data_IF_264564561756
#
_entry.id   IF_264564561756
#
_cell.length_a   1.000
_cell.length_b   1.000
_cell.length_c   1.000
_cell.angle_alpha   90.00
_cell.angle_beta   90.00
_cell.angle_gamma   90.00
#
_symmetry.space_group_name_H-M   'P 1'
#
loop_
_entity.id
_entity.type
_entity.pdbx_description
1 polymer ?
#
# COMPACT_ATOMS: atom_id res chain seq x y z
N UNK A 1 4.24 0.48 13.61
CA UNK A 1 4.13 0.47 12.41
C UNK A 1 4.71 -1.33 12.04
N UNK A 2 5.42 -1.53 12.34
CA UNK A 2 5.81 -3.20 12.45
C UNK A 2 5.29 -3.95 13.41
N UNK A 3 5.07 -3.39 14.55
CA UNK A 3 4.70 -4.47 15.44
C UNK A 3 3.04 -4.78 14.98
N UNK A 4 2.32 -3.94 14.59
CA UNK A 4 1.51 -4.75 13.60
C UNK A 4 1.89 -5.69 12.51
N UNK A 5 2.79 -5.41 11.91
CA UNK A 5 3.00 -6.28 10.85
C UNK A 5 3.16 -7.79 11.33
N UNK A 6 4.29 -7.65 12.94
CA UNK A 6 4.63 -8.70 13.47
C UNK A 6 3.29 -9.55 14.10
N UNK A 7 2.70 -8.79 14.59
CA UNK A 7 1.38 -9.15 15.06
C UNK A 7 0.35 -9.96 14.01
N UNK A 8 0.25 -9.07 12.45
CA UNK A 8 -0.91 -9.99 11.63
C UNK A 8 -0.02 -11.43 10.92
N UNK A 9 1.44 -11.05 10.69
CA UNK A 9 2.49 -12.38 10.61
C UNK A 9 2.17 -13.44 11.50
N UNK A 10 2.17 -13.47 13.01
CA UNK A 10 2.06 -14.54 13.94
C UNK A 10 0.42 -14.37 14.16
N UNK A 11 -0.79 -13.72 13.97
CA UNK A 11 -1.88 -14.28 14.16
C UNK A 11 -2.49 -15.25 13.33
N UNK A 12 -2.86 -16.77 13.76
CA UNK A 12 -2.99 -17.61 12.66
C UNK A 12 -4.45 -17.01 11.83
N UNK A 13 -5.18 -17.44 10.85
CA UNK A 13 -6.67 -16.86 10.19
C UNK A 13 -7.59 -17.08 10.83
N UNK A 14 -7.62 -17.93 11.65
CA UNK A 14 -8.45 -18.46 12.26
C UNK A 14 -8.05 -19.59 13.39
N UNK A 15 -8.96 -19.98 14.25
CA UNK A 15 -8.26 -20.64 15.65
C UNK A 15 -8.38 -22.40 15.41
N UNK A 16 -6.69 -22.66 15.61
CA UNK A 16 -6.37 -23.75 14.78
C UNK A 16 -5.87 -23.78 13.38
N UNK A 17 -5.43 -22.25 12.72
CA UNK A 17 -5.30 -22.72 11.16
C UNK A 17 -3.31 -22.76 11.38
N UNK A 18 -3.08 -23.52 10.95
CA UNK A 18 -1.88 -24.11 11.29
C UNK A 18 -0.75 -23.44 9.35
N UNK A 19 -1.74 -23.89 8.59
CA UNK A 19 -1.35 -23.33 7.30
C UNK A 19 -1.20 -22.05 7.02
N UNK A 20 -2.50 -20.89 7.33
CA UNK A 20 -2.47 -19.41 6.95
C UNK A 20 -2.89 -18.59 8.29
N UNK A 21 -1.80 -17.48 8.29
CA UNK A 21 -1.45 -16.61 9.14
C UNK A 21 -2.47 -15.47 8.44
N UNK A 22 -2.71 -14.22 9.60
CA UNK A 22 -3.83 -13.53 8.62
C UNK A 22 -2.74 -12.91 7.76
N UNK A 23 -1.63 -12.44 7.61
CA UNK A 23 -0.57 -11.99 6.62
C UNK A 23 -0.30 -12.64 5.61
N UNK A 24 -0.57 -13.86 5.83
CA UNK A 24 0.06 -14.57 4.53
C UNK A 24 -1.40 -15.11 3.71
N UNK A 25 -2.65 -14.94 4.27
CA UNK A 25 -3.74 -15.10 3.42
C UNK A 25 -4.19 -14.05 2.90
N UNK A 26 -3.78 -12.48 3.84
CA UNK A 26 -4.15 -11.50 2.99
C UNK A 26 -3.01 -11.09 1.71
N UNK A 27 -1.92 -11.83 1.36
CA UNK A 27 -0.29 -11.33 0.77
C UNK A 27 -1.49 -12.19 -0.63
N UNK A 28 -1.54 -13.14 -0.34
CA UNK A 28 -1.85 -14.64 -1.33
C UNK A 28 -3.17 -14.57 -2.26
N UNK A 29 -4.12 -13.87 -1.21
CA UNK A 29 -5.54 -13.47 -1.83
C UNK A 29 -5.00 -11.57 -3.16
N UNK A 30 -4.06 -11.19 -2.30
CA UNK A 30 -3.95 -9.69 -3.08
C UNK A 30 -2.82 -10.56 -4.42
N UNK A 31 -2.22 -11.44 -4.09
CA UNK A 31 -1.06 -11.34 -5.55
C UNK A 31 -2.26 -12.23 -6.74
N UNK A 32 -3.12 -12.91 -5.82
CA UNK A 32 -4.18 -13.80 -7.04
C UNK A 32 -4.75 -12.52 -7.71
N UNK A 33 -5.52 -11.77 -6.85
CA UNK A 33 -5.94 -10.84 -7.89
C UNK A 33 -5.32 -10.25 -8.82
N UNK A 34 -4.16 -9.42 -7.64
CA UNK A 34 -3.08 -8.76 -9.18
C UNK A 34 -2.74 -9.46 -10.49
N UNK A 35 -2.46 -10.90 -10.71
CA UNK A 35 -2.18 -12.03 -11.82
C UNK A 35 -3.21 -12.20 -12.24
N UNK A 36 -4.55 -12.05 -12.02
CA UNK A 36 -5.69 -12.37 -12.67
C UNK A 36 -6.33 -10.84 -13.02
N UNK A 37 -6.15 -9.84 -12.50
CA UNK A 37 -6.86 -8.65 -13.45
C UNK A 37 -8.12 -8.18 -12.61
N UNK A 38 -7.88 -8.95 -11.29
CA UNK A 38 -9.90 -8.62 -10.85
C UNK A 38 -9.78 -7.37 -10.36
N UNK A 39 -11.25 -6.95 -10.63
CA UNK A 39 -11.91 -5.21 -10.34
C UNK A 39 -11.71 -5.27 -8.62
N UNK A 40 -11.41 -4.38 -8.25
CA UNK A 40 -11.81 -4.18 -6.54
C UNK A 40 -13.30 -4.76 -5.92
N UNK A 41 -14.44 -4.55 -6.98
CA UNK A 41 -15.71 -4.81 -6.26
C UNK A 41 -15.80 -6.37 -6.39
N UNK A 42 -15.78 -6.67 -7.78
CA UNK A 42 -15.66 -8.60 -7.48
C UNK A 42 -14.85 -8.96 -6.66
N UNK A 43 -13.75 -8.66 -6.20
CA UNK A 43 -12.79 -8.70 -5.18
C UNK A 43 -13.48 -8.99 -3.89
N UNK A 44 -13.78 -7.64 -3.58
CA UNK A 44 -14.34 -7.01 -2.05
C UNK A 44 -15.47 -8.40 -1.99
N UNK A 45 -16.69 -8.60 -3.13
CA UNK A 45 -17.48 -9.51 -3.50
C UNK A 45 -17.24 -11.10 -2.77
N UNK A 46 -16.05 -11.63 -3.10
CA UNK A 46 -15.40 -12.89 -3.11
C UNK A 46 -14.78 -13.13 -1.82
N UNK A 47 -14.18 -11.63 -1.29
CA UNK A 47 -13.56 -11.32 0.01
C UNK A 47 -14.73 -11.85 1.45
N UNK A 48 -15.79 -11.69 0.64
CA UNK A 48 -17.06 -11.52 2.02
C UNK A 48 -17.37 -12.93 1.66
N UNK A 49 -17.69 -13.28 0.73
CA UNK A 49 -18.21 -15.18 0.26
C UNK A 49 -16.88 -15.99 1.64
N UNK A 50 -15.96 -15.61 1.23
CA UNK A 50 -14.63 -16.45 1.62
C UNK A 50 -14.54 -16.13 2.92
N UNK A 51 -15.19 -15.09 3.73
CA UNK A 51 -15.50 -14.88 5.36
C UNK A 51 -16.60 -15.43 5.97
N UNK A 52 -17.76 -16.00 5.23
CA UNK A 52 -18.96 -16.49 5.13
C UNK A 52 -18.61 -17.96 5.66
N UNK A 53 -17.85 -18.26 4.48
CA UNK A 53 -17.63 -19.78 4.72
C UNK A 53 -16.29 -20.24 5.66
N UNK A 54 -15.43 -19.34 6.38
CA UNK A 54 -14.75 -19.96 7.29
C UNK A 54 -15.50 -19.74 8.60
N UNK A 55 -14.34 -19.92 9.77
CA UNK A 55 -15.05 -20.17 10.76
C UNK A 55 -15.79 -18.63 12.27
N UNK A 56 -16.03 -19.12 12.39
CA UNK A 56 -17.03 -17.34 12.53
C UNK A 56 -15.91 -16.24 13.36
N UNK A 57 -15.05 -17.08 13.55
CA UNK A 57 -13.98 -16.43 14.56
C UNK A 57 -12.57 -16.18 13.68
N UNK A 58 -12.53 -16.28 12.26
CA UNK A 58 -11.74 -15.69 11.21
C UNK A 58 -11.25 -14.39 11.51
N UNK A 59 -10.12 -13.99 11.00
CA UNK A 59 -9.34 -12.68 11.08
C UNK A 59 -9.12 -12.00 9.12
N UNK A 60 -10.01 -12.56 8.58
CA UNK A 60 -10.16 -12.15 6.86
C UNK A 60 -10.58 -10.94 6.63
N UNK A 61 -9.94 -10.05 6.52
CA UNK A 61 -10.19 -9.06 5.53
C UNK A 61 -11.50 -9.17 4.59
N UNK A 62 -12.87 -8.23 5.04
CA UNK A 62 -14.10 -8.62 4.29
C UNK A 62 -13.92 -7.41 3.44
N UNK A 63 -12.93 -6.45 3.12
CA UNK A 63 -12.57 -5.41 1.74
C UNK A 63 -11.78 -4.97 1.52
N UNK A 64 -11.29 -4.76 0.24
CA UNK A 64 -10.24 -4.35 -0.26
C UNK A 64 -9.47 -3.38 0.75
N UNK A 65 -10.28 -2.57 0.62
CA UNK A 65 -9.44 -1.27 1.92
C UNK A 65 -8.82 -1.57 3.18
N UNK A 66 -9.74 -2.55 3.55
CA UNK A 66 -8.92 -3.29 4.81
C UNK A 66 -7.21 -4.28 4.66
N UNK A 67 -6.97 -5.10 3.43
CA UNK A 67 -6.51 -5.61 2.93
C UNK A 67 -5.63 -4.75 2.60
N UNK A 68 -5.23 -3.43 1.42
CA UNK A 68 -4.69 -2.70 1.20
C UNK A 68 -3.68 -1.91 2.58
N UNK A 69 -5.05 -1.49 3.30
CA UNK A 69 -4.15 -1.34 4.88
C UNK A 69 -3.78 -1.58 5.95
N UNK A 70 -4.02 -2.95 5.56
CA UNK A 70 -2.68 -3.91 6.30
C UNK A 70 -1.34 -3.97 5.62
N UNK A 71 -1.13 -3.69 3.84
CA UNK A 71 -0.04 -3.78 3.15
C UNK A 71 0.58 -2.35 3.29
N UNK A 72 -0.35 -1.57 3.80
CA UNK A 72 0.78 -0.12 3.75
C UNK A 72 1.24 -0.09 5.42
N UNK A 73 1.35 -1.04 6.30
CA UNK A 73 2.00 -1.14 7.16
C UNK A 73 3.43 -1.93 6.90
N UNK A 74 3.38 -2.35 5.25
CA UNK A 74 4.30 -3.13 4.87
C UNK A 74 4.90 -2.43 4.20
N UNK A 75 4.89 -0.75 4.40
CA UNK A 75 5.68 0.01 3.29
C UNK A 75 5.37 0.14 1.97
N UNK A 76 4.11 -0.64 2.08
CA UNK A 76 3.54 -0.29 -0.09
C UNK A 76 2.48 0.64 0.42
N UNK A 77 2.95 1.82 1.40
CA UNK A 77 2.20 3.63 1.60
C UNK A 77 2.92 4.13 0.44
N UNK A 78 2.13 4.90 -0.67
CA UNK A 78 2.46 5.78 -1.48
C UNK A 78 1.89 7.15 -0.64
N UNK A 79 2.36 8.06 -0.89
CA UNK A 79 1.98 9.64 -1.06
C UNK A 79 1.66 10.14 -1.85
N UNK A 80 0.06 10.50 -2.72
CA UNK A 80 -0.23 11.17 -3.97
C UNK A 80 0.45 12.74 -3.68
N UNK A 81 1.06 13.02 -4.67
CA UNK A 81 1.69 14.36 -4.83
C UNK A 81 1.15 15.34 -5.79
N UNK A 82 0.86 16.29 -5.62
CA UNK A 82 0.35 17.03 -7.13
C UNK A 82 1.32 17.35 -8.06
N UNK A 83 1.26 17.48 -9.19
CA UNK A 83 2.25 17.75 -10.31
C UNK A 83 1.73 18.48 -11.10
N UNK A 84 2.52 19.36 -11.73
CA UNK A 84 2.14 20.43 -12.97
C UNK A 84 2.02 19.55 -14.28
N UNK A 85 1.15 19.78 -14.82
CA UNK A 85 0.68 18.68 -16.13
C UNK A 85 2.04 19.22 -16.99
N UNK A 86 2.65 20.08 -17.10
CA UNK A 86 3.84 20.35 -17.90
C UNK A 86 5.39 19.62 -17.25
N UNK A 87 5.27 19.11 -16.19
CA UNK A 87 5.79 18.38 -15.57
C UNK A 87 7.31 19.58 -14.88
N UNK A 88 6.96 20.59 -14.60
CA UNK A 88 7.68 22.09 -14.52
C UNK A 88 8.22 21.35 -12.66
N UNK A 89 7.46 21.12 -11.88
CA UNK A 89 7.32 21.09 -10.62
C UNK A 89 6.51 20.26 -9.67
N UNK A 90 6.87 19.71 -8.46
CA UNK A 90 5.89 19.12 -7.64
C UNK A 90 5.19 20.07 -6.84
N UNK A 91 3.73 20.17 -6.50
CA UNK A 91 3.40 20.79 -5.49
C UNK A 91 3.20 20.44 -4.26
N UNK A 92 4.57 20.83 -3.46
CA UNK A 92 4.96 20.25 -2.19
C UNK A 92 6.16 20.90 -1.89
N UNK A 93 6.11 21.41 -0.28
CA UNK A 93 7.29 21.88 0.23
C UNK A 93 6.47 23.16 0.12
N UNK A 94 7.30 24.31 -0.20
CA UNK A 94 6.96 25.61 -0.50
C UNK A 94 6.27 25.75 -1.53
N UNK A 95 6.11 25.02 -2.59
CA UNK A 95 4.82 24.97 -3.64
C UNK A 95 3.49 24.38 -3.03
N UNK A 96 3.24 24.30 -1.58
CA UNK A 96 2.04 23.34 -1.37
C UNK A 96 0.84 24.26 -1.33
N UNK A 97 1.03 25.01 -1.31
CA UNK A 97 0.10 26.45 -1.41
C UNK A 97 -0.59 26.82 -2.39
N UNK A 98 0.49 26.65 -3.40
CA UNK A 98 -0.05 27.10 -4.73
C UNK A 98 -0.71 26.57 -5.56
N UNK A 99 -1.53 27.07 -6.38
CA UNK A 99 -3.05 26.60 -7.45
C UNK A 99 -2.24 26.76 -8.91
N UNK A 100 -1.22 27.72 -9.02
CA UNK A 100 -0.75 27.66 -10.25
C UNK A 100 0.58 27.46 -10.52
N UNK A 101 1.22 27.10 -11.69
CA UNK A 101 2.68 26.43 -11.28
C UNK A 101 3.12 27.83 -11.65
N UNK A 102 4.32 28.27 -10.36
CA UNK A 102 5.44 29.52 -10.81
C UNK A 102 5.82 29.49 -12.20
N UNK A 103 6.43 28.51 -12.64
CA UNK A 103 7.41 28.41 -14.04
C UNK A 103 6.41 28.24 -15.20
N UNK A 104 5.52 27.75 -15.44
CA UNK A 104 4.59 27.75 -16.55
C UNK A 104 2.91 28.60 -16.87
N UNK A 105 3.14 29.07 -15.77
CA UNK A 105 1.43 29.62 -14.82
C UNK A 105 0.25 28.96 -15.31
N UNK A 106 0.71 27.55 -15.77
CA UNK A 106 -0.68 26.30 -15.47
C UNK A 106 -1.51 26.21 -14.18
N UNK A 107 -3.03 25.90 -14.22
CA UNK A 107 -3.27 25.30 -12.70
C UNK A 107 -3.09 24.01 -12.19
N UNK A 108 -3.20 24.24 -11.54
CA UNK A 108 -3.08 22.69 -10.82
C UNK A 108 -4.28 21.70 -10.30
N UNK A 109 -5.62 22.90 -10.53
CA UNK A 109 -7.10 21.96 -10.33
C UNK A 109 -7.39 22.08 -11.64
N UNK A 110 -8.04 20.84 -11.92
CA UNK A 110 -9.38 21.08 -12.94
C UNK A 110 -10.44 21.82 -12.53
N UNK A 111 -11.58 21.69 -13.40
CA UNK A 111 -13.11 21.66 -12.51
C UNK A 111 -13.24 20.96 -11.09
N UNK A 112 -13.66 21.46 -10.37
CA UNK A 112 -14.04 20.63 -8.68
C UNK A 112 -13.36 19.99 -8.32
N UNK A 113 -12.17 21.03 -8.40
CA UNK A 113 -10.87 21.21 -7.86
C UNK A 113 -10.18 19.50 -7.34
N UNK A 114 -10.53 19.12 -8.22
CA UNK A 114 -9.83 17.49 -8.97
C UNK A 114 -8.43 18.23 -9.25
N UNK A 115 -7.26 17.65 -8.40
CA UNK A 115 -5.14 17.67 -9.25
C UNK A 115 -5.63 17.39 -10.98
N UNK A 116 -4.84 18.07 -12.02
CA UNK A 116 -4.63 17.89 -13.18
C UNK A 116 -4.18 16.79 -13.52
N UNK A 117 -2.65 16.64 -12.47
CA UNK A 117 -1.83 15.39 -12.72
C UNK A 117 -1.53 14.53 -11.02
N UNK A 118 -1.26 13.64 -10.82
CA UNK A 118 -0.74 13.17 -9.03
C UNK A 118 0.08 11.73 -9.76
N UNK A 119 0.86 12.43 -8.95
CA UNK A 119 2.52 11.35 -9.12
C UNK A 119 2.24 10.61 -7.93
N UNK A 120 2.43 9.32 -7.54
CA UNK A 120 2.52 8.19 -6.96
C UNK A 120 4.28 7.85 -6.33
N UNK A 121 4.44 8.79 -4.83
CA UNK A 121 5.90 9.02 -4.43
C UNK A 121 5.60 7.79 -3.11
N UNK A 122 6.96 6.65 -3.71
CA UNK A 122 7.07 5.61 -2.12
C UNK A 122 8.35 6.11 -1.82
N UNK A 123 7.71 6.58 -0.39
CA UNK A 123 8.81 7.27 0.22
C UNK A 123 10.04 6.06 0.76
N UNK A 124 11.04 6.75 0.31
CA UNK A 124 12.11 5.37 0.23
C UNK A 124 13.15 5.70 1.63
N UNK A 125 12.84 6.20 2.63
CA UNK A 125 13.62 6.42 3.81
C UNK A 125 13.18 5.24 4.47
N UNK A 126 11.85 5.06 4.65
CA UNK A 126 11.11 3.75 5.15
C UNK A 126 11.75 2.26 4.47
N UNK A 127 11.79 2.48 3.61
CA UNK A 127 12.23 1.41 2.41
C UNK A 127 13.65 1.08 2.97
N UNK A 128 14.77 1.81 2.76
CA UNK A 128 16.02 1.68 3.50
C UNK A 128 16.21 1.61 4.86
N UNK A 129 15.08 2.14 5.56
CA UNK A 129 15.29 1.47 7.13
C UNK A 129 14.98 0.07 7.60
N UNK A 130 14.02 -0.45 6.60
CA UNK A 130 13.67 -1.74 6.52
C UNK A 130 14.52 -2.67 6.06
N UNK A 131 15.30 -2.18 4.99
CA UNK A 131 16.23 -2.53 4.01
C UNK A 131 17.39 -3.58 4.89
N UNK A 132 17.82 -2.44 5.61
CA UNK A 132 18.71 -2.38 6.65
C UNK A 132 18.76 -2.59 8.10
N UNK A 133 17.42 -3.02 8.50
CA UNK A 133 16.97 -2.87 9.66
C UNK A 133 18.03 -4.04 10.85
N UNK A 134 18.30 -6.20 9.57
CA UNK A 134 18.78 -6.46 10.24
C UNK A 134 20.16 -6.05 10.18
N UNK A 135 21.38 -6.76 10.87
CA UNK A 135 22.64 -6.93 10.77
C UNK A 135 22.99 -7.79 9.70
N UNK A 136 22.19 -9.09 9.42
CA UNK A 136 22.25 -9.88 8.43
C UNK A 136 21.97 -9.38 7.01
N UNK A 137 20.48 -8.66 7.06
CA UNK A 137 20.61 -8.27 6.01
C UNK A 137 21.55 -7.53 5.26
N UNK A 138 21.56 -6.59 6.17
CA UNK A 138 22.62 -5.39 5.90
C UNK A 138 23.96 -6.18 4.69
N UNK A 139 24.24 -6.81 5.24
CA UNK A 139 25.42 -7.42 4.95
C UNK A 139 25.45 -8.52 3.74
N UNK A 140 23.80 -8.86 3.73
CA UNK A 140 23.21 -9.67 2.49
C UNK A 140 23.59 -8.73 1.16
N UNK A 141 23.59 -7.87 0.82
CA UNK A 141 23.46 -6.35 0.12
C UNK A 141 24.93 -6.75 -0.36
N UNK A 142 25.70 -6.36 1.04
CA UNK A 142 27.71 -6.13 0.80
C UNK A 142 28.35 -6.85 -0.08
N UNK A 143 27.55 -8.45 -0.31
CA UNK A 143 27.98 -9.47 -1.04
C UNK A 143 27.75 -9.45 -2.77
N UNK A 144 27.13 -8.63 -2.97
CA UNK A 144 27.08 -8.09 -4.54
C UNK A 144 28.24 -7.46 -4.87
N UNK A 145 29.24 -7.23 -4.23
CA UNK A 145 30.61 -6.37 -4.91
C UNK A 145 31.70 -7.35 -5.33
#
# INVERSE_FOLDING_TARGET
MFDRLASDANTPLYDGCTKFTRLSAVLKLLKLKARNGWSDKSFTELLTLLKDMLPKDNVLPNRMYEAKKMLSSIGMSYQKIHACPNDCILFRNEYASLDKCPKCNVLRYKKNKVPTKVVWYFPIIPRFRRMYRSVKDAKIETSFK
#
